data_IF_951884677915
#
_entry.id   IF_951884677915
#
_cell.length_a   1.000
_cell.length_b   1.000
_cell.length_c   1.000
_cell.angle_alpha   90.00
_cell.angle_beta   90.00
_cell.angle_gamma   90.00
#
_symmetry.space_group_name_H-M   'P 1'
#
loop_
_entity.id
_entity.type
_entity.pdbx_description
1 polymer ?
#
# COMPACT_ATOMS: atom_id res chain seq x y z
N UNK A 1 -5.26 -24.87 18.89
CA UNK A 1 -5.22 -25.06 17.56
C UNK A 1 -4.13 -23.93 16.34
N UNK A 2 -3.37 -23.99 15.57
CA UNK A 2 -2.33 -22.98 15.09
C UNK A 2 -3.27 -22.43 14.07
N UNK A 3 -3.23 -21.51 14.42
CA UNK A 3 -3.84 -20.35 13.32
C UNK A 3 -2.57 -20.29 11.86
N UNK A 4 -3.91 -20.86 11.07
CA UNK A 4 -3.89 -20.96 9.58
C UNK A 4 -3.61 -19.83 9.09
N UNK A 5 -1.80 -19.77 8.37
CA UNK A 5 -1.76 -18.23 7.72
C UNK A 5 -3.05 -18.28 6.40
N UNK A 6 -2.91 -17.32 5.50
CA UNK A 6 -3.58 -16.77 4.58
C UNK A 6 -2.69 -17.29 3.63
N UNK A 7 -1.18 -17.50 3.37
CA UNK A 7 0.02 -18.05 2.93
C UNK A 7 -0.75 -19.88 2.29
N UNK A 8 -0.76 -20.12 3.76
CA UNK A 8 -1.17 -21.77 3.81
C UNK A 8 -2.24 -21.96 3.27
N UNK A 9 -3.39 -21.01 3.04
CA UNK A 9 -4.25 -21.32 2.25
C UNK A 9 -4.68 -21.25 1.19
N UNK A 10 -3.76 -20.18 0.82
CA UNK A 10 -3.46 -19.84 -1.03
C UNK A 10 -2.62 -21.17 -1.42
N UNK A 11 -1.87 -21.21 -0.65
CA UNK A 11 -0.92 -22.97 -1.44
C UNK A 11 -2.08 -24.31 -1.19
N UNK A 12 -3.29 -24.10 -0.38
CA UNK A 12 -4.10 -25.15 -0.64
C UNK A 12 -4.59 -25.05 -1.51
N UNK A 13 -5.16 -23.95 -1.46
CA UNK A 13 -5.86 -23.62 -2.95
C UNK A 13 -4.82 -24.21 -4.64
N UNK A 14 -3.91 -23.73 -4.23
CA UNK A 14 -3.24 -23.70 -5.44
C UNK A 14 -2.85 -25.37 -5.39
N UNK A 15 -2.69 -25.92 -4.54
CA UNK A 15 -2.62 -27.36 -4.67
C UNK A 15 -3.88 -28.14 -4.87
N UNK A 16 -4.82 -27.51 -5.08
CA UNK A 16 -6.30 -28.26 -5.02
C UNK A 16 -6.31 -29.75 -3.70
N UNK A 17 -6.00 -29.08 -2.57
CA UNK A 17 -5.87 -30.41 -1.73
C UNK A 17 -7.29 -30.95 -1.48
N UNK A 18 -7.26 -32.37 -1.62
CA UNK A 18 -9.08 -32.66 -1.05
C UNK A 18 -9.47 -32.22 0.69
N UNK A 19 -8.58 -31.55 0.88
CA UNK A 19 -8.66 -31.16 2.52
C UNK A 19 -9.77 -29.65 2.48
N UNK A 20 -9.39 -28.67 1.90
CA UNK A 20 -10.07 -27.98 1.74
C UNK A 20 -11.40 -27.57 0.05
N UNK A 21 -12.61 -27.04 1.05
CA UNK A 21 -13.97 -27.33 0.74
C UNK A 21 -14.16 -25.60 0.38
N UNK A 22 -14.68 -25.48 -0.92
CA UNK A 22 -15.31 -23.67 -1.14
C UNK A 22 -16.52 -23.93 -1.13
N UNK A 23 -17.37 -23.38 -0.32
CA UNK A 23 -18.87 -23.81 0.16
C UNK A 23 -19.39 -22.21 -0.41
N UNK A 24 -20.46 -22.20 -1.03
CA UNK A 24 -21.28 -20.88 -0.70
C UNK A 24 -21.37 -20.74 0.59
N UNK A 25 -21.84 -19.40 0.85
CA UNK A 25 -22.83 -18.81 2.46
C UNK A 25 -23.71 -18.81 2.19
N UNK A 26 -24.65 -19.48 2.63
CA UNK A 26 -26.12 -19.92 2.76
C UNK A 26 -26.86 -18.76 3.42
N UNK A 27 -26.05 -18.53 4.20
CA UNK A 27 -26.72 -17.51 5.79
C UNK A 27 -26.31 -15.78 5.79
N UNK A 28 -26.25 -15.31 4.36
CA UNK A 28 -26.20 -13.75 3.96
C UNK A 28 -26.60 -13.11 3.17
N UNK A 29 -27.20 -11.88 3.74
CA UNK A 29 -28.07 -11.14 2.95
C UNK A 29 -27.08 -10.12 2.43
N UNK A 30 -26.47 -9.81 1.84
CA UNK A 30 -25.45 -9.13 1.04
C UNK A 30 -25.14 -9.73 -0.32
N UNK A 31 -25.68 -8.88 -1.13
CA UNK A 31 -25.79 -9.45 -2.63
C UNK A 31 -23.61 -9.96 -2.96
N UNK A 32 -22.38 -9.00 -2.40
CA UNK A 32 -21.21 -9.27 -2.60
C UNK A 32 -21.11 -10.70 -2.70
N UNK A 33 -21.39 -11.58 -1.75
CA UNK A 33 -21.32 -13.04 -1.69
C UNK A 33 -21.69 -13.83 -2.71
N UNK A 34 -22.51 -13.26 -3.96
CA UNK A 34 -22.21 -13.98 -5.17
C UNK A 34 -20.32 -14.06 -5.75
N UNK A 35 -19.96 -13.06 -5.42
CA UNK A 35 -18.50 -13.13 -5.77
C UNK A 35 -17.61 -13.79 -5.37
N UNK A 36 -17.63 -14.60 -4.39
CA UNK A 36 -16.29 -15.10 -3.55
C UNK A 36 -17.55 -16.26 -2.70
N UNK A 37 -16.25 -17.16 -2.28
CA UNK A 37 -17.14 -19.20 -1.49
C UNK A 37 -16.03 -18.43 -0.30
N UNK A 38 -16.71 -18.99 0.90
CA UNK A 38 -16.28 -19.16 1.98
C UNK A 38 -14.79 -20.75 1.97
N UNK A 39 -14.15 -20.48 2.70
CA UNK A 39 -12.80 -21.61 2.91
C UNK A 39 -13.00 -22.38 3.73
N UNK A 40 -13.53 -23.80 3.86
CA UNK A 40 -13.21 -24.97 5.05
C UNK A 40 -12.33 -25.51 4.35
N UNK A 41 -11.73 -25.72 6.14
CA UNK A 41 -10.32 -26.94 5.86
C UNK A 41 -11.05 -27.87 7.10
N UNK A 42 -10.80 -29.42 6.64
CA UNK A 42 -11.03 -30.58 6.98
C UNK A 42 -12.46 -30.21 7.63
N UNK A 43 -13.65 -29.63 6.90
CA UNK A 43 -15.10 -29.56 7.75
C UNK A 43 -14.76 -27.98 7.95
N UNK A 44 -14.21 -27.66 9.04
CA UNK A 44 -14.02 -26.53 10.13
C UNK A 44 -14.35 -25.21 8.63
N UNK A 45 -15.17 -24.35 9.73
CA UNK A 45 -15.24 -22.62 8.97
C UNK A 45 -13.82 -21.86 9.58
N UNK A 46 -13.04 -21.27 8.06
CA UNK A 46 -12.02 -20.73 8.40
C UNK A 46 -12.79 -18.98 8.51
N UNK A 47 -11.86 -18.49 9.03
CA UNK A 47 -12.54 -16.41 8.65
C UNK A 47 -11.34 -16.29 7.16
N UNK A 48 -11.79 -17.00 6.13
CA UNK A 48 -10.97 -16.89 5.25
C UNK A 48 -12.11 -16.79 3.93
N UNK A 49 -12.21 -16.05 2.92
CA UNK A 49 -13.07 -15.90 1.64
C UNK A 49 -11.84 -16.19 0.12
N UNK A 50 -12.85 -16.85 -0.72
CA UNK A 50 -11.86 -17.06 -1.97
C UNK A 50 -12.72 -15.99 -2.99
N UNK A 51 -12.14 -15.50 -3.99
CA UNK A 51 -12.46 -14.94 -5.00
C UNK A 51 -13.30 -15.90 -6.26
N UNK A 52 -14.51 -15.46 -6.80
CA UNK A 52 -14.68 -16.42 -8.03
C UNK A 52 -13.64 -15.67 -8.76
N UNK A 53 -13.52 -14.70 -9.20
CA UNK A 53 -12.94 -14.44 -10.57
C UNK A 53 -11.14 -14.96 -10.19
N UNK A 54 -10.55 -13.90 -9.52
CA UNK A 54 -9.31 -14.30 -9.40
C UNK A 54 -8.55 -15.32 -8.58
N UNK A 55 -9.86 -16.06 -7.64
CA UNK A 55 -9.09 -16.93 -6.81
C UNK A 55 -8.39 -16.42 -5.77
N UNK A 56 -8.45 -14.93 -5.31
CA UNK A 56 -7.39 -14.53 -4.46
C UNK A 56 -8.15 -14.59 -2.86
N UNK A 57 -7.48 -15.15 -2.21
CA UNK A 57 -7.72 -15.38 -0.53
C UNK A 57 -7.67 -14.14 0.26
N UNK A 58 -8.99 -13.95 0.75
CA UNK A 58 -8.68 -12.05 1.60
C UNK A 58 -9.81 -12.85 3.18
N UNK A 59 -9.35 -12.07 4.01
CA UNK A 59 -9.50 -12.65 5.24
C UNK A 59 -11.39 -12.15 5.85
N UNK A 60 -11.26 -12.34 6.23
CA UNK A 60 -13.57 -12.54 6.69
C UNK A 60 -13.72 -12.65 8.53
N UNK A 61 -13.43 -11.83 9.01
CA UNK A 61 -13.62 -12.38 10.16
C UNK A 61 -15.27 -12.09 10.59
N UNK A 62 -15.72 -12.02 11.77
CA UNK A 62 -17.25 -11.57 12.26
C UNK A 62 -17.13 -9.88 12.67
N UNK A 63 -15.76 -9.15 13.09
CA UNK A 63 -15.78 -7.97 13.13
C UNK A 63 -15.74 -6.84 12.23
N UNK A 64 -14.45 -7.82 10.81
CA UNK A 64 -14.35 -6.82 9.64
C UNK A 64 -15.28 -6.34 8.35
N UNK A 65 -16.35 -6.90 9.16
CA UNK A 65 -17.61 -6.42 8.08
C UNK A 65 -17.37 -6.96 6.83
N UNK A 66 -18.20 -6.57 5.79
CA UNK A 66 -18.70 -6.71 4.33
C UNK A 66 -17.44 -6.00 3.65
N UNK A 67 -16.93 -4.96 3.76
CA UNK A 67 -16.31 -3.50 3.25
C UNK A 67 -15.21 -4.12 2.71
N UNK A 68 -14.02 -5.09 3.49
CA UNK A 68 -13.12 -5.57 2.30
C UNK A 68 -13.72 -6.47 1.33
N UNK A 69 -14.66 -7.08 1.46
CA UNK A 69 -15.08 -7.83 0.06
C UNK A 69 -16.00 -6.84 -1.18
N UNK A 70 -16.07 -5.65 -1.19
CA UNK A 70 -17.28 -5.03 -1.58
C UNK A 70 -15.84 -3.88 -1.99
N UNK A 71 -15.06 -3.38 -1.46
CA UNK A 71 -13.85 -2.88 -1.89
C UNK A 71 -12.45 -3.77 -2.68
N UNK A 72 -12.54 -5.05 -2.91
CA UNK A 72 -11.93 -5.80 -3.54
C UNK A 72 -12.61 -5.94 -5.11
N UNK A 73 -11.35 -5.49 -5.88
CA UNK A 73 -11.62 -5.25 -7.09
C UNK A 73 -10.94 -6.13 -7.70
N UNK A 74 -10.78 -7.12 -8.74
CA UNK A 74 -10.49 -8.34 -9.30
C UNK A 74 -8.91 -7.32 -9.63
N UNK A 75 -7.99 -7.24 -9.87
CA UNK A 75 -7.21 -6.59 -10.75
C UNK A 75 -6.84 -7.59 -11.89
N UNK A 76 -7.73 -7.78 -12.56
CA UNK A 76 -7.60 -8.28 -13.66
C UNK A 76 -6.19 -8.11 -14.72
N UNK A 77 -5.26 -8.30 -14.71
CA UNK A 77 -3.90 -7.99 -15.55
C UNK A 77 -2.86 -7.57 -14.71
N UNK A 78 -2.04 -8.73 -14.18
CA UNK A 78 -0.65 -8.31 -13.47
C UNK A 78 -0.26 -7.93 -12.34
N UNK A 79 -0.67 -8.70 -11.45
CA UNK A 79 0.04 -9.10 -9.77
C UNK A 79 1.53 -9.22 -9.78
N UNK A 80 2.04 -9.70 -11.37
CA UNK A 80 3.25 -9.61 -11.93
C UNK A 80 3.90 -9.11 -12.81
N UNK A 81 3.55 -8.05 -13.13
CA UNK A 81 3.91 -6.21 -13.71
C UNK A 81 5.28 -6.63 -12.92
N UNK A 82 6.34 -7.08 -13.78
CA UNK A 82 7.76 -6.84 -13.17
C UNK A 82 8.16 -4.76 -13.61
N UNK A 83 6.84 -4.10 -13.33
CA UNK A 83 7.04 -2.54 -13.61
C UNK A 83 7.70 -2.28 -12.04
N UNK A 84 8.73 -1.77 -12.10
CA UNK A 84 9.25 -0.94 -11.17
C UNK A 84 8.09 0.35 -10.55
N UNK A 85 7.92 0.58 -9.38
CA UNK A 85 7.41 1.36 -8.79
C UNK A 85 7.73 2.64 -9.41
N UNK A 86 7.32 3.77 -9.99
CA UNK A 86 7.63 4.77 -10.00
C UNK A 86 9.19 5.57 -9.04
N UNK A 87 8.49 5.35 -7.92
CA UNK A 87 10.04 5.72 -6.61
C UNK A 87 11.21 4.96 -6.93
N UNK A 88 11.20 3.75 -7.90
CA UNK A 88 12.46 2.82 -8.18
C UNK A 88 12.86 3.49 -9.47
N UNK A 89 12.41 4.19 -10.23
CA UNK A 89 12.73 4.71 -11.44
C UNK A 89 13.28 6.44 -11.03
N UNK A 90 13.18 6.94 -10.54
CA UNK A 90 13.59 8.23 -9.60
C UNK A 90 13.55 7.95 -8.11
N UNK A 91 14.69 7.59 -8.28
CA UNK A 91 15.46 7.12 -6.30
C UNK A 91 15.35 8.37 -6.01
N UNK A 92 14.30 8.88 -4.93
CA UNK A 92 15.52 10.03 -4.10
C UNK A 92 16.55 9.89 -3.79
N UNK A 93 17.30 11.76 -3.88
CA UNK A 93 18.30 11.68 -4.19
C UNK A 93 18.57 11.82 -2.64
N UNK A 94 19.47 11.30 -1.80
CA UNK A 94 19.77 10.88 -0.35
C UNK A 94 20.62 12.30 -0.12
N UNK A 95 19.76 13.42 -0.06
CA UNK A 95 20.70 14.72 0.54
C UNK A 95 21.72 14.24 1.60
N UNK A 96 23.06 14.04 1.51
CA UNK A 96 24.05 14.20 2.77
C UNK A 96 23.34 15.10 3.47
N UNK A 97 23.43 14.57 5.21
CA UNK A 97 23.29 15.27 6.35
C UNK A 97 24.11 16.51 6.59
N UNK A 98 25.33 16.41 6.83
CA UNK A 98 26.26 17.78 6.47
C UNK A 98 25.98 18.66 5.27
N UNK A 99 25.59 18.81 3.99
CA UNK A 99 24.89 19.21 2.97
C UNK A 99 23.87 20.24 3.84
N UNK A 100 23.11 19.46 4.36
CA UNK A 100 21.47 20.38 5.03
C UNK A 100 21.75 21.14 6.22
N UNK A 101 23.10 20.87 6.78
CA UNK A 101 23.35 22.00 8.00
C UNK A 101 23.94 23.02 7.63
N UNK A 102 24.89 22.53 6.49
CA UNK A 102 25.48 24.11 5.29
C UNK A 102 24.50 24.78 5.00
N UNK A 103 23.39 24.08 4.17
CA UNK A 103 22.20 25.27 3.80
C UNK A 103 21.40 26.21 5.16
N UNK A 104 21.41 25.00 5.91
CA UNK A 104 20.97 25.87 7.12
C UNK A 104 21.54 27.05 7.47
N UNK A 105 23.00 26.78 8.00
CA UNK A 105 23.83 27.41 8.67
C UNK A 105 23.57 28.80 7.85
N UNK A 106 23.45 28.73 5.78
CA UNK A 106 23.86 29.91 5.70
C UNK A 106 22.45 30.94 5.31
N UNK A 107 21.34 29.83 4.88
CA UNK A 107 20.06 30.60 5.12
C UNK A 107 19.69 31.34 6.73
N UNK A 108 20.30 30.83 7.39
CA UNK A 108 19.95 31.60 8.82
C UNK A 108 21.29 32.87 8.98
N UNK A 109 22.37 32.80 8.31
CA UNK A 109 23.09 33.85 8.34
C UNK A 109 22.51 34.97 7.03
N UNK A 110 21.96 34.36 6.21
CA UNK A 110 21.51 35.30 5.23
C UNK A 110 20.35 36.09 5.90
N UNK A 111 19.36 35.70 6.87
CA UNK A 111 18.15 36.29 7.77
C UNK A 111 18.50 37.00 8.38
N UNK A 112 19.75 36.71 9.02
CA UNK A 112 20.53 37.59 10.50
C UNK A 112 21.44 38.62 9.98
N UNK A 113 21.70 38.58 8.59
CA UNK A 113 22.71 39.80 8.20
C UNK A 113 22.05 41.27 7.78
N UNK A 114 20.85 40.38 6.77
CA UNK A 114 19.59 41.33 6.28
C UNK A 114 19.11 41.63 6.63
N UNK A 115 19.08 41.74 8.22
CA UNK A 115 17.72 41.62 9.11
C UNK A 115 16.32 41.78 8.97
N UNK A 116 16.32 40.35 8.24
CA UNK A 116 14.71 39.94 7.46
C UNK A 116 14.36 38.83 8.48
N UNK A 117 13.39 38.87 8.47
CA UNK A 117 12.54 37.87 9.55
C UNK A 117 12.89 36.30 8.80
N UNK A 118 12.43 35.42 9.50
CA UNK A 118 13.01 34.02 8.67
C UNK A 118 12.08 33.32 7.91
N UNK A 119 10.67 33.93 7.69
CA UNK A 119 9.86 33.88 6.77
C UNK A 119 10.29 34.26 5.74
N UNK A 120 10.75 35.11 5.26
CA UNK A 120 11.63 35.15 3.85
C UNK A 120 12.12 34.07 2.98
N UNK A 121 12.59 33.23 3.87
CA UNK A 121 12.77 31.88 3.01
C UNK A 121 11.80 31.10 2.73
N UNK A 122 10.45 31.14 3.58
CA UNK A 122 9.18 30.38 2.88
C UNK A 122 8.23 31.54 1.76
N UNK A 123 9.17 32.97 1.61
CA UNK A 123 8.63 33.72 0.23
C UNK A 123 8.90 33.05 -1.27
N UNK A 124 7.72 33.93 -1.80
CA UNK A 124 7.86 33.30 -3.11
C UNK A 124 8.89 34.06 -3.83
N UNK A 125 9.05 35.49 -3.86
CA UNK A 125 10.73 35.61 -3.83
C UNK A 125 12.38 35.45 -3.70
N UNK A 126 12.10 34.64 -2.78
CA UNK A 126 13.28 33.56 -2.29
C UNK A 126 13.59 32.68 -3.02
N UNK A 127 12.22 31.66 -3.24
CA UNK A 127 12.08 30.55 -3.73
C UNK A 127 12.38 31.15 -5.50
N UNK A 128 12.03 32.28 -6.29
CA UNK A 128 12.27 32.08 -7.38
C UNK A 128 14.23 32.26 -7.53
N UNK A 129 14.22 33.23 -6.63
CA UNK A 129 15.91 33.72 -6.51
C UNK A 129 16.77 32.16 -6.50
N UNK A 130 16.25 31.15 -6.01
CA UNK A 130 17.23 30.27 -5.35
C UNK A 130 16.89 28.97 -6.63
N UNK A 131 15.50 29.18 -7.22
CA UNK A 131 15.18 27.89 -8.10
C UNK A 131 16.55 28.43 -9.49
N UNK A 132 16.32 29.94 -9.88
CA UNK A 132 17.55 31.13 -10.85
C UNK A 132 18.77 30.19 -10.58
N UNK A 133 19.20 30.39 -9.38
CA UNK A 133 20.56 29.68 -8.52
C UNK A 133 20.96 28.39 -8.79
N UNK A 134 20.15 27.41 -9.17
CA UNK A 134 19.96 26.20 -9.52
C UNK A 134 19.92 25.94 -10.53
N UNK A 135 18.93 26.40 -11.42
CA UNK A 135 19.34 26.64 -13.04
C UNK A 135 20.50 27.13 -13.59
N UNK A 136 21.50 27.67 -13.05
CA UNK A 136 22.81 28.30 -13.34
C UNK A 136 23.57 27.07 -12.69
N UNK A 137 23.19 26.61 -12.29
CA UNK A 137 24.52 25.06 -11.69
C UNK A 137 24.88 25.33 -10.04
#
# INVERSE_FOLDING_TARGET
MAALTKASVENLIASKSEKLVLKKEEKVKSEVWEGFKRVFVSGERQDFVCCNKCKAVLIHNKKSGTSGLNYHNCVSVGVNSNQKRISAIFPAKQVDSKLKSRIIEAAVLFAAKDLRPFSILDGEGFRLMAQELIAVG
#
